data_IF_646489698506
#
_entry.id   IF_646489698506
#
_cell.length_a   1.000
_cell.length_b   1.000
_cell.length_c   1.000
_cell.angle_alpha   90.00
_cell.angle_beta   90.00
_cell.angle_gamma   90.00
#
_symmetry.space_group_name_H-M   'P 1'
#
loop_
_entity.id
_entity.type
_entity.pdbx_description
1 polymer ?
#
# COMPACT_ATOMS: atom_id res chain seq x y z
N UNK A 1 -2.72 -29.77 5.96
CA UNK A 1 -3.88 -28.65 6.43
C UNK A 1 -3.70 -27.75 5.68
N UNK A 2 -4.37 -27.30 4.38
CA UNK A 2 -4.67 -26.36 3.92
C UNK A 2 -4.82 -25.07 4.97
N UNK A 3 -4.00 -24.04 5.25
CA UNK A 3 -4.58 -22.84 5.98
C UNK A 3 -5.13 -22.14 4.77
N UNK A 4 -6.41 -21.13 5.28
CA UNK A 4 -6.98 -20.46 3.80
C UNK A 4 -6.34 -19.43 4.05
N UNK A 5 -5.03 -18.62 2.97
CA UNK A 5 -4.97 -17.62 3.19
C UNK A 5 -5.83 -16.31 3.45
N UNK A 6 -6.32 -15.94 4.15
CA UNK A 6 -7.44 -14.94 4.55
C UNK A 6 -6.90 -14.21 3.46
N UNK A 7 -8.69 -13.52 2.76
CA UNK A 7 -8.71 -12.34 2.21
C UNK A 7 -8.93 -11.44 2.76
N UNK A 8 -8.49 -10.13 2.38
CA UNK A 8 -8.65 -8.91 2.97
C UNK A 8 -8.97 -7.80 1.71
N UNK A 9 -10.12 -7.20 2.12
CA UNK A 9 -10.63 -6.18 1.49
C UNK A 9 -9.59 -4.87 1.19
N UNK A 10 -9.45 -4.64 1.85
CA UNK A 10 -7.78 -3.69 1.64
C UNK A 10 -6.70 -3.86 2.72
N UNK A 11 -5.48 -3.17 1.78
CA UNK A 11 -4.56 -3.05 2.58
C UNK A 11 -4.79 -2.46 4.19
N UNK A 12 -5.42 -1.70 4.21
CA UNK A 12 -5.90 -1.13 5.90
C UNK A 12 -6.32 -2.19 6.50
N UNK A 13 -7.20 -2.64 5.78
CA UNK A 13 -7.94 -3.76 7.19
C UNK A 13 -7.00 -5.01 7.28
N UNK A 14 -5.84 -5.19 5.96
CA UNK A 14 -4.73 -6.36 6.90
C UNK A 14 -3.87 -5.54 7.91
N UNK A 15 -3.58 -4.22 7.57
CA UNK A 15 -2.62 -3.71 8.56
C UNK A 15 -3.38 -3.30 10.11
N UNK A 16 -4.27 -3.14 9.92
CA UNK A 16 -4.95 -2.67 11.34
C UNK A 16 -5.69 -3.69 12.04
N UNK A 17 -5.58 -5.14 11.26
CA UNK A 17 -5.91 -6.88 11.69
C UNK A 17 -4.98 -6.83 12.38
N UNK A 18 -3.08 -6.71 11.67
CA UNK A 18 -2.46 -7.26 12.07
C UNK A 18 -1.93 -6.86 13.38
N UNK A 19 -2.10 -5.75 13.43
CA UNK A 19 -2.08 -5.11 15.09
C UNK A 19 -2.88 -5.95 16.02
N UNK A 20 -3.60 -6.80 15.83
CA UNK A 20 -4.48 -7.88 16.75
C UNK A 20 -4.40 -9.22 16.62
N UNK A 21 -3.68 -9.52 16.20
CA UNK A 21 -3.16 -11.04 15.63
C UNK A 21 -3.99 -12.15 16.62
N UNK A 22 -4.74 -12.84 16.27
CA UNK A 22 -4.92 -14.08 17.32
C UNK A 22 -6.45 -13.28 18.10
N UNK A 23 -6.91 -12.16 17.98
CA UNK A 23 -7.40 -11.51 19.22
C UNK A 23 -8.96 -11.61 18.41
N UNK A 24 -9.75 -12.11 18.79
CA UNK A 24 -11.22 -11.39 17.54
C UNK A 24 -11.35 -10.08 17.25
N UNK A 25 -11.12 -9.46 17.88
CA UNK A 25 -10.78 -8.34 17.08
C UNK A 25 -10.47 -8.30 15.16
N UNK A 26 -9.75 -8.90 15.89
CA UNK A 26 -8.38 -9.31 13.72
C UNK A 26 -9.92 -9.30 12.91
N UNK A 27 -10.56 -10.69 13.50
CA UNK A 27 -11.86 -11.00 12.45
C UNK A 27 -13.00 -9.70 12.33
N UNK A 28 -13.12 -9.47 13.65
CA UNK A 28 -13.87 -7.96 13.03
C UNK A 28 -13.50 -7.07 12.54
N UNK A 29 -11.92 -6.33 12.73
CA UNK A 29 -10.87 -5.69 11.73
C UNK A 29 -11.37 -5.95 10.08
N UNK A 30 -11.34 -7.43 9.94
CA UNK A 30 -11.22 -8.10 8.76
C UNK A 30 -12.72 -7.61 8.09
N UNK A 31 -13.90 -7.99 8.87
CA UNK A 31 -15.04 -7.78 8.15
C UNK A 31 -15.59 -6.43 8.44
N UNK A 32 -15.04 -5.52 8.95
CA UNK A 32 -15.50 -3.85 8.91
C UNK A 32 -16.14 -3.32 7.23
N UNK A 33 -17.10 -3.02 7.76
CA UNK A 33 -17.13 -2.31 5.99
C UNK A 33 -16.31 -0.82 5.45
N UNK A 34 -15.36 -1.19 4.66
CA UNK A 34 -14.76 0.08 3.81
C UNK A 34 -13.39 0.29 5.39
N UNK A 35 -12.37 0.73 4.66
CA UNK A 35 -11.52 1.26 4.84
C UNK A 35 -11.41 2.22 6.24
N UNK A 36 -12.41 2.47 6.26
CA UNK A 36 -12.39 4.17 7.78
C UNK A 36 -13.21 3.28 9.04
N UNK A 37 -13.72 2.43 8.35
CA UNK A 37 -14.38 1.43 9.60
C UNK A 37 -13.22 0.61 10.50
N UNK A 38 -12.51 -0.08 9.49
CA UNK A 38 -11.15 -0.84 9.78
C UNK A 38 -9.91 -0.17 10.63
N UNK A 39 -10.12 1.08 10.02
CA UNK A 39 -8.77 2.17 10.70
C UNK A 39 -9.49 2.45 12.44
N UNK A 40 -10.82 2.81 12.24
CA UNK A 40 -11.20 3.15 13.86
C UNK A 40 -10.94 2.18 14.45
N UNK A 41 -11.71 0.58 14.22
CA UNK A 41 -11.92 -0.28 14.72
C UNK A 41 -10.13 -0.92 15.06
N UNK A 42 -9.19 -0.70 14.48
CA UNK A 42 -7.61 -0.74 14.82
C UNK A 42 -7.20 -0.23 15.62
N UNK A 43 -7.59 0.95 16.21
CA UNK A 43 -6.90 2.05 16.77
C UNK A 43 -7.73 2.02 18.65
N UNK A 44 -9.21 1.49 18.58
CA UNK A 44 -9.91 1.12 19.29
C UNK A 44 -9.58 0.13 20.60
N UNK A 45 -7.99 -0.67 20.47
CA UNK A 45 -7.87 -0.89 21.49
C UNK A 45 -5.52 -1.00 21.16
N UNK A 46 -4.54 -1.35 22.31
CA UNK A 46 -3.46 -1.41 21.90
C UNK A 46 -2.89 -2.55 21.65
N UNK A 47 -2.30 -2.28 20.09
CA UNK A 47 -1.56 -3.42 19.37
C UNK A 47 -0.96 -4.44 20.51
N UNK A 48 -0.53 -6.07 19.42
CA UNK A 48 0.91 -6.26 20.28
C UNK A 48 1.73 -5.89 20.66
N UNK A 49 2.88 -6.26 21.55
CA UNK A 49 3.34 -5.96 22.52
C UNK A 49 4.84 -5.74 21.36
N UNK A 50 4.91 -6.54 19.86
CA UNK A 50 6.12 -6.63 19.32
C UNK A 50 5.66 -5.30 18.27
N UNK A 51 4.66 -4.77 18.38
CA UNK A 51 3.89 -4.34 17.02
C UNK A 51 4.85 -3.21 16.29
N UNK A 52 6.15 -2.30 17.23
CA UNK A 52 7.04 -1.46 16.48
C UNK A 52 8.28 -2.25 16.02
N UNK A 53 7.99 -3.24 15.79
CA UNK A 53 9.42 -4.63 15.44
C UNK A 53 8.69 -4.51 14.69
N UNK A 54 7.61 -5.29 14.04
CA UNK A 54 6.89 -6.17 13.07
C UNK A 54 6.25 -5.05 11.94
N UNK A 55 5.56 -3.61 12.48
CA UNK A 55 4.86 -2.93 11.71
C UNK A 55 5.37 -2.50 10.09
N UNK A 56 7.02 -2.81 9.91
CA UNK A 56 7.10 -2.45 8.50
C UNK A 56 7.16 -3.39 8.05
N UNK A 57 7.65 -5.03 8.16
CA UNK A 57 7.25 -6.02 7.79
C UNK A 57 5.88 -6.20 6.89
N UNK A 58 4.96 -6.04 8.51
CA UNK A 58 3.50 -6.20 8.13
C UNK A 58 2.91 -5.10 6.71
N UNK A 59 3.20 -3.38 6.78
CA UNK A 59 3.37 -2.87 5.69
C UNK A 59 4.53 -3.29 4.42
N UNK A 60 5.25 -3.76 4.41
CA UNK A 60 5.66 -4.25 2.81
C UNK A 60 4.86 -5.30 2.39
N UNK A 61 4.42 -6.37 3.52
CA UNK A 61 3.65 -7.87 3.16
C UNK A 61 2.40 -6.88 2.39
N UNK A 62 2.01 -5.91 3.67
CA UNK A 62 0.02 -5.51 2.29
C UNK A 62 0.55 -4.38 0.88
N UNK A 63 1.57 -3.70 0.96
CA UNK A 63 1.59 -3.09 -0.05
C UNK A 63 2.48 -3.88 -1.83
N UNK A 64 3.36 -5.02 -1.10
CA UNK A 64 4.11 -5.90 -2.24
C UNK A 64 2.43 -7.18 -2.33
N UNK A 65 2.00 -7.53 -1.58
CA UNK A 65 0.43 -7.73 -2.67
C UNK A 65 -0.24 -7.18 -3.41
N UNK A 66 -0.23 -5.83 -2.57
CA UNK A 66 -1.50 -5.04 -3.83
C UNK A 66 -0.87 -4.93 -4.93
N UNK A 67 0.58 -4.70 -4.99
CA UNK A 67 1.09 -4.25 -6.19
C UNK A 67 1.24 -5.84 -7.34
N UNK A 68 1.35 -7.00 -6.81
CA UNK A 68 1.18 -8.13 -6.75
C UNK A 68 0.03 -8.66 -7.85
N UNK A 69 -1.35 -8.05 -6.72
CA UNK A 69 -2.44 -8.60 -7.47
C UNK A 69 -2.78 -7.32 -8.24
N UNK A 70 -2.41 -5.96 -8.69
CA UNK A 70 -3.25 -5.03 -9.49
C UNK A 70 -1.67 -4.65 -10.32
N UNK A 71 -2.06 -5.47 -11.85
CA UNK A 71 -1.20 -5.34 -12.99
C UNK A 71 -0.93 -3.72 -13.10
N UNK A 72 -2.22 -2.80 -13.06
CA UNK A 72 -2.10 -1.77 -13.16
C UNK A 72 -1.52 -1.16 -12.28
N UNK A 73 -1.57 -1.07 -11.29
CA UNK A 73 -0.70 -0.35 -10.26
C UNK A 73 0.71 -0.36 -10.07
N UNK A 74 1.18 -1.73 -10.49
CA UNK A 74 2.40 -2.30 -10.73
C UNK A 74 3.08 -1.55 -11.73
N UNK A 75 2.61 -1.58 -12.59
CA UNK A 75 3.07 -0.81 -13.97
C UNK A 75 3.22 0.63 -13.99
N UNK A 76 2.32 1.55 -13.12
CA UNK A 76 2.50 2.79 -12.67
C UNK A 76 3.62 2.81 -11.38
N UNK A 77 4.04 1.94 -10.66
CA UNK A 77 4.56 1.96 -9.85
C UNK A 77 6.58 1.51 -10.36
N UNK A 78 6.40 0.98 -11.40
CA UNK A 78 7.38 1.02 -12.85
C UNK A 78 7.75 2.20 -13.26
N UNK A 79 6.79 2.61 -13.86
CA UNK A 79 6.53 4.03 -14.92
C UNK A 79 7.36 4.98 -14.19
N UNK A 80 7.49 4.94 -12.45
CA UNK A 80 8.32 5.92 -11.71
C UNK A 80 9.67 6.20 -12.26
N UNK A 81 10.31 5.48 -12.45
CA UNK A 81 11.94 4.86 -13.16
C UNK A 81 12.71 5.00 -12.33
N UNK A 82 13.44 5.93 -11.81
CA UNK A 82 14.62 5.98 -10.41
C UNK A 82 13.67 7.32 -9.79
N UNK A 83 12.63 7.52 -9.67
CA UNK A 83 12.63 8.63 -9.09
C UNK A 83 12.40 8.55 -7.36
N UNK A 84 12.61 9.58 -6.53
CA UNK A 84 12.66 9.04 -5.49
C UNK A 84 11.07 8.98 -4.93
N UNK A 85 10.36 8.36 -4.15
CA UNK A 85 9.10 7.96 -3.89
C UNK A 85 9.04 9.06 -2.53
N UNK A 86 8.33 9.79 -2.49
CA UNK A 86 8.44 10.73 -1.11
C UNK A 86 6.44 10.72 -0.52
N UNK A 87 6.35 10.23 0.41
CA UNK A 87 5.14 10.66 0.95
C UNK A 87 4.87 11.88 1.95
N UNK A 88 3.90 12.34 1.46
CA UNK A 88 3.73 13.67 1.75
C UNK A 88 2.52 13.56 2.25
N UNK A 89 2.73 13.59 3.62
CA UNK A 89 1.64 13.73 4.68
C UNK A 89 1.57 14.27 6.16
N UNK A 90 1.44 15.34 6.33
CA UNK A 90 1.23 16.90 7.50
C UNK A 90 1.26 15.92 8.60
N UNK A 91 0.32 15.08 8.71
CA UNK A 91 0.23 13.99 10.19
C UNK A 91 0.51 12.89 10.47
N UNK A 92 1.51 11.69 9.42
CA UNK A 92 2.59 10.64 9.76
C UNK A 92 3.78 11.04 9.63
N UNK A 93 4.36 11.15 10.61
CA UNK A 93 5.94 11.48 10.50
C UNK A 93 6.45 10.29 10.11
N UNK A 94 5.86 8.92 10.76
CA UNK A 94 7.11 7.65 10.72
C UNK A 94 7.02 7.10 9.11
N UNK A 95 5.21 7.18 8.54
CA UNK A 95 4.84 6.61 7.11
C UNK A 95 5.97 7.66 5.98
N UNK A 96 5.83 9.49 5.97
CA UNK A 96 5.75 10.10 5.03
C UNK A 96 6.68 11.43 5.37
N UNK A 97 7.01 12.29 5.11
CA UNK A 97 7.81 13.29 5.23
C UNK A 97 7.82 14.45 6.07
N UNK A 98 6.95 14.96 6.56
CA UNK A 98 6.67 16.15 7.51
C UNK A 98 7.29 16.00 8.65
N UNK A 99 8.31 14.92 8.88
CA UNK A 99 9.33 15.62 9.88
C UNK A 99 10.16 14.28 10.17
N UNK A 100 9.92 12.58 9.48
CA UNK A 100 10.36 11.78 9.63
C UNK A 100 11.11 11.21 8.48
N UNK A 101 10.71 9.86 8.79
CA UNK A 101 11.56 8.42 7.82
C UNK A 101 11.18 7.95 6.47
N UNK A 102 10.01 8.77 5.50
CA UNK A 102 9.90 8.13 4.18
C UNK A 102 9.50 6.42 4.02
N UNK A 103 9.53 6.04 5.39
CA UNK A 103 9.39 4.68 5.94
C UNK A 103 8.47 4.04 4.34
N UNK A 104 7.29 4.49 4.05
CA UNK A 104 6.43 4.03 2.96
C UNK A 104 7.20 4.00 1.44
N UNK A 105 7.48 5.18 1.25
CA UNK A 105 8.28 5.74 0.26
C UNK A 105 9.44 4.38 0.01
N UNK A 106 10.55 4.49 1.01
CA UNK A 106 11.27 3.61 1.09
C UNK A 106 11.15 2.13 0.75
N UNK A 107 10.16 1.67 1.05
CA UNK A 107 9.22 0.18 1.14
C UNK A 107 8.52 0.10 -0.28
N UNK A 108 7.94 1.67 -1.27
CA UNK A 108 7.73 1.53 -2.49
C UNK A 108 8.63 1.17 -3.75
N UNK A 109 10.02 1.69 -3.06
CA UNK A 109 11.41 1.73 -4.27
C UNK A 109 11.65 0.25 -3.79
N UNK A 110 11.29 0.00 -2.57
CA UNK A 110 12.31 -1.41 -2.43
C UNK A 110 11.68 -2.73 -3.04
N UNK A 111 9.81 -2.46 -3.66
CA UNK A 111 9.15 -3.06 -4.27
C UNK A 111 9.58 -2.94 -5.49
N UNK A 112 9.90 -1.76 -6.03
CA UNK A 112 9.98 -1.31 -7.35
C UNK A 112 10.97 -2.10 -8.05
N UNK A 113 12.05 -1.95 -6.81
CA UNK A 113 13.40 -3.04 -7.22
C UNK A 113 12.72 -4.26 -7.19
N UNK A 114 12.62 -4.95 -6.29
CA UNK A 114 11.97 -6.58 -6.59
C UNK A 114 11.42 -6.99 -7.90
N UNK A 115 10.49 -6.13 -8.28
CA UNK A 115 9.78 -6.32 -9.13
C UNK A 115 10.28 -6.15 -10.59
N UNK A 116 11.22 -5.15 -10.84
CA UNK A 116 12.01 -5.42 -12.21
C UNK A 116 13.07 -6.47 -12.07
N UNK A 117 13.42 -7.42 -11.10
CA UNK A 117 14.32 -8.16 -11.44
C UNK A 117 13.80 -9.46 -11.77
N UNK A 118 12.54 -9.42 -11.17
CA UNK A 118 11.39 -10.36 -11.46
C UNK A 118 10.76 -10.45 -12.80
N UNK A 119 11.05 -9.52 -13.69
CA UNK A 119 10.49 -9.53 -14.97
C UNK A 119 11.59 -9.29 -15.79
N UNK A 120 12.86 -9.55 -15.42
CA UNK A 120 14.24 -10.42 -16.22
C UNK A 120 14.56 -11.04 -16.79
N UNK A 121 13.45 -12.50 -16.48
CA UNK A 121 13.67 -13.78 -17.59
C UNK A 121 12.55 -13.42 -18.66
N UNK A 122 13.18 -13.59 -19.76
CA UNK A 122 12.35 -14.25 -21.37
C UNK A 122 11.73 -12.98 -21.86
N UNK A 123 12.23 -12.04 -22.84
CA UNK A 123 11.88 -11.73 -24.21
C UNK A 123 12.45 -10.51 -24.79
N UNK A 124 13.37 -10.53 -25.83
CA UNK A 124 12.96 -9.28 -27.28
C UNK A 124 13.28 -8.09 -26.70
N UNK A 125 14.47 -7.51 -27.54
CA UNK A 125 14.68 -6.19 -27.84
C UNK A 125 13.70 -5.75 -29.39
N UNK A 126 12.64 -4.79 -28.59
CA UNK A 126 12.15 -4.16 -30.23
C UNK A 126 10.84 -3.23 -29.18
N UNK A 127 10.73 -2.09 -28.55
CA UNK A 127 10.07 -1.08 -29.04
C UNK A 127 10.58 -0.09 -27.32
N UNK A 128 11.54 0.74 -28.75
CA UNK A 128 11.82 2.46 -28.17
C UNK A 128 10.47 3.21 -28.41
N UNK A 129 9.87 3.61 -27.60
CA UNK A 129 9.23 5.08 -27.37
C UNK A 129 7.62 5.21 -26.80
N UNK A 130 7.44 5.55 -25.52
CA UNK A 130 6.22 6.50 -25.35
C UNK A 130 7.14 7.16 -23.43
N UNK A 131 7.65 8.45 -23.91
CA UNK A 131 7.98 9.27 -22.61
C UNK A 131 6.48 9.73 -22.63
N UNK A 132 5.97 9.56 -20.99
CA UNK A 132 4.69 10.57 -20.80
C UNK A 132 5.17 11.21 -19.63
N UNK A 133 5.59 12.05 -19.95
CA UNK A 133 5.97 12.74 -18.76
C UNK A 133 4.32 13.45 -18.00
N UNK A 134 4.16 12.09 -16.99
CA UNK A 134 3.26 12.92 -16.25
C UNK A 134 3.91 13.45 -14.75
N UNK A 135 3.08 14.53 -14.44
CA UNK A 135 3.34 15.29 -13.46
C UNK A 135 3.02 14.16 -12.06
N UNK A 136 3.71 13.74 -11.94
CA UNK A 136 3.12 12.48 -10.35
C UNK A 136 3.08 13.78 -9.16
N UNK A 137 1.36 14.33 -8.78
CA UNK A 137 1.09 15.11 -7.52
C UNK A 137 -0.05 13.84 -7.07
N UNK A 138 0.23 12.67 -6.79
CA UNK A 138 -0.64 11.70 -6.38
C UNK A 138 0.09 11.36 -4.97
N UNK A 139 -0.72 11.93 -3.97
CA UNK A 139 0.01 11.40 -2.41
C UNK A 139 -0.11 9.66 -2.39
N UNK A 140 0.84 9.27 -1.80
CA UNK A 140 1.19 7.98 -2.06
C UNK A 140 0.26 7.17 -0.61
N UNK A 141 -0.62 8.04 -0.09
CA UNK A 141 -1.23 7.56 0.82
C UNK A 141 -2.96 7.35 0.04
N UNK A 142 -2.88 7.90 -1.45
CA UNK A 142 -4.09 7.73 -2.36
C UNK A 142 -3.99 5.45 -2.80
N UNK A 143 -2.51 5.23 -2.76
CA UNK A 143 -2.16 4.17 -2.72
C UNK A 143 -2.51 3.38 -1.22
N UNK A 144 -2.65 3.25 -0.32
CA UNK A 144 -2.95 2.82 0.63
C UNK A 144 -4.46 2.76 1.20
N UNK A 145 -4.67 3.77 0.89
CA UNK A 145 -6.39 4.29 1.57
C UNK A 145 -7.65 3.63 0.42
N UNK A 146 -7.20 3.96 -0.67
CA UNK A 146 -8.32 4.11 -1.66
C UNK A 146 -8.94 2.01 -2.23
N UNK A 147 -10.32 1.99 -2.10
CA UNK A 147 -10.68 1.24 -2.96
C UNK A 147 -10.16 1.08 -4.29
N UNK A 148 -10.38 -0.10 -5.13
CA UNK A 148 -10.67 -0.44 -6.23
C UNK A 148 -11.48 0.05 -6.64
N UNK A 149 -12.31 1.32 -6.32
CA UNK A 149 -13.21 2.06 -7.97
C UNK A 149 -12.32 2.66 -8.78
N UNK A 150 -12.79 2.75 -9.77
CA UNK A 150 -12.15 3.31 -10.44
C UNK A 150 -11.72 5.13 -10.52
N UNK A 151 -10.13 4.88 -10.71
CA UNK A 151 -9.66 6.69 -10.33
C UNK A 151 -10.71 7.32 -11.73
N UNK A 152 -11.64 7.55 -11.33
CA UNK A 152 -12.21 8.87 -12.97
C UNK A 152 -11.20 9.83 -12.43
N UNK A 153 -10.73 10.89 -13.56
CA UNK A 153 -10.19 11.69 -13.03
C UNK A 153 -11.12 12.58 -12.96
N UNK A 154 -12.47 13.35 -13.31
CA UNK A 154 -13.76 13.60 -13.56
C UNK A 154 -14.96 13.38 -13.13
N UNK A 155 -14.21 12.87 -11.44
CA UNK A 155 -15.26 13.13 -10.25
C UNK A 155 -15.25 13.53 -9.37
N UNK A 156 -15.61 15.32 -9.23
CA UNK A 156 -15.51 16.23 -7.92
C UNK A 156 -15.42 15.25 -6.35
N UNK A 157 -14.74 15.44 -5.64
CA UNK A 157 -14.48 15.38 -4.15
C UNK A 157 -15.59 15.35 -3.33
N UNK A 158 -16.31 14.03 -2.91
CA UNK A 158 -17.60 13.96 -2.31
C UNK A 158 -16.54 14.88 -0.51
N UNK A 159 -16.41 15.58 0.11
CA UNK A 159 -16.46 16.13 1.20
C UNK A 159 -18.54 15.34 1.59
N UNK A 160 -18.50 14.65 2.72
CA UNK A 160 -18.59 14.65 4.25
C UNK A 160 -18.57 13.37 4.57
#
# INVERSE_FOLDING_TARGET
MFAIEKVWPTSEHYFQAQKHVGSPLEEDIRRAVGPRAAFKLGRSQQPRSDWAKVKDTVMYRAVRAKFEQNRKLREMLLSTGDAELIEHTVNDDYWGDGSGRNMLGCILMLIREEMRDSGTELGDESDRGCTVMMSWRVPLFAFFLTEITSYDPLRPDFSD
#
